data_IF_486860336178
#
_entry.id   IF_486860336178
#
_cell.length_a   1.000
_cell.length_b   1.000
_cell.length_c   1.000
_cell.angle_alpha   90.00
_cell.angle_beta   90.00
_cell.angle_gamma   90.00
#
_symmetry.space_group_name_H-M   'P 1'
#
loop_
_entity.id
_entity.type
_entity.pdbx_description
1 polymer ?
#
# COMPACT_ATOMS: atom_id res chain seq x y z
N UNK A 1 -14.67 -12.27 3.38
CA UNK A 1 -15.02 -11.20 2.16
C UNK A 1 -13.71 -10.34 2.75
N UNK A 2 -12.62 -10.52 1.89
CA UNK A 2 -11.59 -9.65 1.93
C UNK A 2 -11.70 -8.73 1.10
N UNK A 3 -11.20 -7.62 1.46
CA UNK A 3 -11.66 -6.33 0.72
C UNK A 3 -10.33 -6.19 0.09
N UNK A 4 -9.87 -6.13 -1.13
CA UNK A 4 -8.76 -5.60 -2.28
C UNK A 4 -8.57 -5.07 -2.67
N UNK A 5 -7.80 -3.74 -2.43
CA UNK A 5 -7.34 -3.20 -3.49
C UNK A 5 -5.66 -3.15 -4.00
N UNK A 6 -5.13 -3.28 -5.17
CA UNK A 6 -4.61 -3.30 -5.57
C UNK A 6 -3.98 -2.21 -6.64
N UNK A 7 -2.70 -1.94 -6.13
CA UNK A 7 -1.97 -0.85 -7.14
C UNK A 7 -0.68 -1.41 -7.64
N UNK A 8 -0.43 -1.64 -9.16
CA UNK A 8 0.96 -2.46 -9.60
C UNK A 8 1.25 -1.73 -10.59
N UNK A 9 2.68 -1.30 -10.84
CA UNK A 9 3.72 -1.00 -11.89
C UNK A 9 4.28 -1.93 -12.38
N UNK A 10 5.08 -1.84 -13.54
CA UNK A 10 5.74 -2.37 -14.42
C UNK A 10 7.49 -1.99 -13.91
N UNK A 11 8.46 -2.44 -14.68
CA UNK A 11 9.86 -2.34 -14.42
C UNK A 11 9.89 -0.45 -15.16
N UNK A 12 10.42 0.12 -14.29
CA UNK A 12 10.46 1.77 -14.13
C UNK A 12 9.63 2.77 -14.03
N UNK A 13 8.54 1.69 -13.45
CA UNK A 13 7.48 2.77 -12.47
C UNK A 13 7.62 3.53 -11.67
N UNK A 14 7.61 4.69 -11.48
CA UNK A 14 7.55 5.30 -10.43
C UNK A 14 7.10 4.83 -9.47
N UNK A 15 7.69 3.96 -7.96
CA UNK A 15 7.21 3.53 -6.74
C UNK A 15 6.65 4.90 -5.97
N UNK A 16 6.73 5.40 -5.78
CA UNK A 16 6.20 6.78 -4.96
C UNK A 16 5.03 7.39 -5.47
N UNK A 17 4.87 7.51 -6.61
CA UNK A 17 3.42 7.75 -7.55
C UNK A 17 2.50 6.38 -7.35
N UNK A 18 2.82 5.12 -7.44
CA UNK A 18 2.05 3.79 -7.23
C UNK A 18 1.38 4.05 -5.65
N UNK A 19 2.54 4.43 -4.71
CA UNK A 19 1.82 4.71 -3.00
C UNK A 19 1.46 5.42 -3.14
N UNK A 20 1.42 7.11 -3.44
CA UNK A 20 0.58 8.18 -3.59
C UNK A 20 -0.69 7.70 -3.96
N UNK A 21 -1.17 6.76 -5.20
CA UNK A 21 -2.35 6.40 -6.30
C UNK A 21 -3.06 5.39 -5.08
N UNK A 22 -2.11 4.55 -4.62
CA UNK A 22 -2.99 3.34 -3.28
C UNK A 22 -3.19 4.32 -1.74
N UNK A 23 -2.65 5.11 -1.52
CA UNK A 23 -3.37 6.16 -0.37
C UNK A 23 -4.19 6.96 -0.55
N UNK A 24 -4.25 7.38 -2.12
CA UNK A 24 -5.40 8.07 -2.40
C UNK A 24 -6.59 6.89 -2.58
N UNK A 25 -6.51 6.24 -3.11
CA UNK A 25 -7.74 5.10 -3.10
C UNK A 25 -7.87 4.73 -1.67
N UNK A 26 -7.52 4.21 -0.65
CA UNK A 26 -7.54 4.14 0.40
C UNK A 26 -8.17 5.57 1.32
N UNK A 27 -7.76 6.49 1.21
CA UNK A 27 -8.38 7.72 1.52
C UNK A 27 -10.04 7.58 1.16
N UNK A 28 -10.33 7.70 0.06
CA UNK A 28 -11.96 7.54 -0.50
C UNK A 28 -12.78 6.52 -0.16
N UNK A 29 -11.87 5.36 0.20
CA UNK A 29 -12.46 3.73 0.44
C UNK A 29 -12.82 3.96 2.00
N UNK A 30 -12.17 4.89 2.81
CA UNK A 30 -11.42 5.28 4.12
C UNK A 30 -13.02 5.30 4.76
N UNK A 31 -14.34 5.77 4.97
CA UNK A 31 -15.68 5.36 5.34
C UNK A 31 -16.01 4.16 5.41
N UNK A 32 -15.37 3.09 4.39
CA UNK A 32 -16.27 1.55 4.00
C UNK A 32 -15.32 0.93 5.35
N UNK A 33 -13.96 1.30 5.01
CA UNK A 33 -12.93 0.52 5.72
C UNK A 33 -12.52 1.00 7.32
N UNK A 34 -13.38 2.09 7.55
CA UNK A 34 -14.32 2.11 9.09
C UNK A 34 -14.97 1.21 9.83
N UNK A 35 -16.41 1.00 8.87
CA UNK A 35 -17.31 0.08 8.95
C UNK A 35 -16.34 -1.33 8.80
N UNK A 36 -15.62 -1.55 8.51
CA UNK A 36 -15.31 -2.71 8.50
C UNK A 36 -14.37 -3.06 10.23
N UNK A 37 -13.56 -2.28 10.12
CA UNK A 37 -12.94 -2.21 11.32
C UNK A 37 -13.53 -2.37 12.46
N UNK A 38 -14.41 -1.46 12.32
CA UNK A 38 -15.50 -1.23 13.65
C UNK A 38 -16.41 -3.08 13.78
N UNK A 39 -16.21 -3.47 12.45
CA UNK A 39 -16.60 -4.89 12.43
C UNK A 39 -16.01 -5.82 12.85
N UNK A 40 -15.01 -5.48 12.99
CA UNK A 40 -13.74 -6.35 13.92
C UNK A 40 -12.67 -7.42 12.78
N UNK A 41 -12.74 -6.74 11.47
CA UNK A 41 -11.66 -6.87 10.56
C UNK A 41 -10.66 -6.45 10.33
N UNK A 42 -9.55 -7.40 10.07
CA UNK A 42 -7.90 -6.83 10.03
C UNK A 42 -8.07 -5.89 8.70
N UNK A 43 -7.15 -4.50 9.14
CA UNK A 43 -6.70 -4.21 7.35
C UNK A 43 -5.22 -4.44 7.48
N UNK A 44 -5.33 -4.62 5.94
CA UNK A 44 -3.20 -4.93 5.84
C UNK A 44 -3.28 -3.94 4.49
N UNK A 45 -1.83 -3.36 4.97
CA UNK A 45 -1.31 -2.47 3.68
C UNK A 45 -0.19 -3.58 3.73
N UNK A 46 -0.38 -3.80 1.96
CA UNK A 46 0.93 -4.52 1.55
C UNK A 46 1.96 -3.87 0.25
N UNK A 47 2.96 -3.57 0.55
CA UNK A 47 3.54 -2.73 -0.56
C UNK A 47 4.43 -4.03 -1.06
N UNK A 48 4.13 -4.57 -2.48
CA UNK A 48 5.00 -5.86 -2.55
C UNK A 48 5.85 -5.10 -4.10
N UNK A 49 7.07 -5.12 -3.95
CA UNK A 49 7.91 -5.17 -4.93
C UNK A 49 8.08 -6.02 -5.70
N UNK A 50 8.56 -6.22 -6.99
CA UNK A 50 8.75 -7.53 -7.70
C UNK A 50 9.87 -6.86 -8.58
N UNK A 51 11.41 -7.76 -8.47
CA UNK A 51 11.98 -7.43 -8.96
C UNK A 51 13.40 -8.77 -9.51
N UNK A 52 13.71 -8.27 -10.97
CA UNK A 52 14.21 -9.13 -11.70
C UNK A 52 15.79 -9.10 -11.31
N UNK A 53 16.66 -9.59 -12.05
CA UNK A 53 18.19 -9.50 -11.91
C UNK A 53 18.79 -8.29 -13.23
N UNK A 54 17.88 -7.71 -13.51
CA UNK A 54 18.42 -6.79 -14.29
C UNK A 54 17.80 -5.32 -13.63
N UNK A 55 17.14 -5.21 -13.13
CA UNK A 55 16.61 -4.18 -12.54
C UNK A 55 17.59 -3.38 -11.95
N UNK A 56 17.38 -2.06 -12.00
CA UNK A 56 18.48 -1.09 -11.31
C UNK A 56 17.36 -0.80 -9.54
N UNK A 57 17.96 -1.23 -8.81
CA UNK A 57 17.23 -1.45 -7.18
C UNK A 57 17.54 0.33 -6.92
N UNK A 58 16.81 1.34 -6.96
CA UNK A 58 16.72 2.32 -6.37
C UNK A 58 15.50 2.21 -5.35
N UNK A 59 15.20 1.50 -4.53
CA UNK A 59 14.08 1.07 -3.92
C UNK A 59 14.03 1.76 -2.15
N UNK A 60 14.25 3.18 -2.94
CA UNK A 60 13.52 3.97 -1.22
C UNK A 60 12.04 4.77 -1.90
N UNK A 61 11.36 4.60 -1.00
CA UNK A 61 9.90 4.97 -0.39
C UNK A 61 9.95 5.34 0.69
N UNK A 62 9.38 7.03 0.72
CA UNK A 62 9.22 6.93 2.29
C UNK A 62 7.31 7.78 2.17
N UNK A 63 6.84 7.06 3.41
CA UNK A 63 5.50 7.18 3.68
C UNK A 63 5.70 8.85 4.21
N UNK A 64 4.53 9.75 3.64
CA UNK A 64 4.38 10.67 4.39
C UNK A 64 3.78 10.85 5.66
N UNK A 65 3.74 11.49 6.14
CA UNK A 65 2.89 12.05 7.54
C UNK A 65 1.28 11.51 7.34
N UNK A 66 0.96 12.16 6.80
CA UNK A 66 -0.14 12.02 6.17
C UNK A 66 -1.01 10.45 5.69
N UNK A 67 0.39 9.63 5.08
CA UNK A 67 -0.34 8.68 4.64
C UNK A 67 -0.39 7.76 5.94
N UNK A 68 0.86 7.82 6.62
CA UNK A 68 1.08 7.44 8.03
C UNK A 68 0.03 7.17 9.04
N UNK A 69 -0.94 8.72 8.98
CA UNK A 69 -1.33 9.30 9.79
C UNK A 69 -3.09 8.42 8.84
N UNK A 70 -3.30 8.56 8.11
CA UNK A 70 -4.27 7.29 7.21
C UNK A 70 -4.55 6.25 7.61
N UNK A 71 -3.17 5.37 7.43
CA UNK A 71 -2.73 4.21 7.67
C UNK A 71 -3.53 3.31 9.43
N UNK A 72 -2.81 4.53 10.32
CA UNK A 72 -3.24 4.64 11.55
C UNK A 72 -4.87 4.67 11.93
N UNK A 73 -5.50 5.60 11.35
CA UNK A 73 -6.65 6.26 11.66
C UNK A 73 -7.40 4.79 11.21
N UNK A 74 -7.45 4.14 9.95
CA UNK A 74 -8.14 2.40 9.79
C UNK A 74 -7.57 1.51 10.18
N UNK A 75 -6.66 1.43 11.57
CA UNK A 75 -6.23 0.33 11.82
C UNK A 75 -5.53 -0.44 11.42
N UNK A 76 -4.89 0.30 10.22
CA UNK A 76 -3.92 -0.86 9.01
C UNK A 76 -2.61 -1.13 9.35
N UNK A 77 -2.41 -2.49 9.41
CA UNK A 77 -1.01 -2.83 9.58
C UNK A 77 -0.42 -2.40 8.39
N UNK A 78 1.33 -2.17 8.36
CA UNK A 78 1.61 -2.03 7.07
C UNK A 78 2.98 -3.10 7.23
N UNK A 79 2.79 -3.87 5.75
CA UNK A 79 3.98 -4.97 5.18
C UNK A 79 4.42 -4.30 3.90
N UNK A 80 5.29 -4.63 4.23
CA UNK A 80 6.32 -4.69 2.36
C UNK A 80 7.21 -6.23 2.36
N UNK A 81 7.28 -6.78 1.22
CA UNK A 81 7.59 -7.78 0.87
C UNK A 81 8.22 -7.39 -0.59
N UNK A 82 10.01 -7.51 -0.87
CA UNK A 82 11.04 -8.13 -1.71
C UNK A 82 10.87 -9.27 -2.50
N UNK A 83 10.00 -9.58 -3.68
CA UNK A 83 10.23 -10.85 -4.37
C UNK A 83 11.41 -10.75 -5.47
N UNK A 84 12.13 -11.53 -5.59
CA UNK A 84 13.30 -11.54 -6.31
C UNK A 84 12.88 -12.95 -7.25
N UNK A 85 12.63 -12.38 -8.94
CA UNK A 85 12.10 -13.53 -9.49
C UNK A 85 13.27 -13.80 -10.46
#
# INVERSE_FOLDING_TARGET
MAYEFSVSGDSGTDVSALLIEACDRVARAEPELLVLAGAGFGILFSVVLGVTGEDEVNSSFVLEAAHLALLSRIGADLETALYVF
#
